data_IF_582739426018
#
_entry.id   IF_582739426018
#
_cell.length_a   1.000
_cell.length_b   1.000
_cell.length_c   1.000
_cell.angle_alpha   90.00
_cell.angle_beta   90.00
_cell.angle_gamma   90.00
#
_symmetry.space_group_name_H-M   'P 1'
#
loop_
_entity.id
_entity.type
_entity.pdbx_description
1 polymer ?
#
# COMPACT_ATOMS: atom_id res chain seq x y z
N UNK A 1 5.18 -17.07 16.10
CA UNK A 1 4.41 -15.65 16.45
C UNK A 1 4.83 -15.41 15.15
N UNK A 2 3.58 -15.19 14.31
CA UNK A 2 3.87 -14.03 13.34
C UNK A 2 3.82 -12.51 13.26
N UNK A 3 4.65 -11.66 12.99
CA UNK A 3 4.72 -10.15 13.64
C UNK A 3 4.38 -9.51 12.31
N UNK A 4 3.83 -8.45 11.65
CA UNK A 4 4.43 -7.38 10.32
C UNK A 4 4.46 -6.23 11.12
N UNK A 5 5.96 -5.90 10.92
CA UNK A 5 6.74 -4.76 11.57
C UNK A 5 6.58 -3.49 10.79
N UNK A 6 5.47 -2.60 11.00
CA UNK A 6 6.02 -1.39 10.30
C UNK A 6 7.21 -0.53 9.97
N UNK A 7 6.84 -0.34 8.65
CA UNK A 7 8.21 0.31 7.96
C UNK A 7 8.15 1.31 7.21
N UNK A 8 6.67 1.78 6.63
CA UNK A 8 6.64 3.09 6.61
C UNK A 8 4.98 3.25 6.33
N UNK A 9 4.91 4.33 5.41
CA UNK A 9 3.44 4.42 4.51
C UNK A 9 3.65 5.13 3.09
N UNK A 10 2.46 4.80 2.40
CA UNK A 10 2.40 4.82 0.88
C UNK A 10 0.75 6.02 0.78
N UNK A 11 1.65 7.32 0.27
CA UNK A 11 0.57 7.83 -0.08
C UNK A 11 -0.17 8.06 -1.56
N UNK A 12 -1.37 8.26 -1.93
CA UNK A 12 -2.34 8.32 -3.30
C UNK A 12 -1.16 9.41 -3.88
N UNK A 13 -1.04 8.87 -5.16
CA UNK A 13 -0.46 9.68 -6.17
C UNK A 13 -1.07 11.13 -5.99
N UNK A 14 -0.80 12.24 -5.98
CA UNK A 14 -1.62 13.88 -6.01
C UNK A 14 -1.29 14.71 -6.93
N UNK A 15 -1.98 15.64 -7.52
CA UNK A 15 -1.66 16.91 -8.20
C UNK A 15 -0.72 17.72 -7.12
N UNK A 16 -0.40 18.62 -8.01
CA UNK A 16 0.58 20.00 -7.49
C UNK A 16 -0.59 20.46 -6.41
N UNK A 17 -2.37 20.58 -6.45
CA UNK A 17 -3.30 21.24 -5.36
C UNK A 17 -3.61 20.18 -3.95
N UNK A 18 -2.87 18.46 -4.10
CA UNK A 18 -2.93 17.50 -3.50
C UNK A 18 -4.26 16.79 -3.81
N UNK A 19 -4.88 16.90 -4.98
CA UNK A 19 -5.91 15.99 -5.17
C UNK A 19 -5.46 14.83 -5.17
N UNK A 20 -6.16 13.64 -5.35
CA UNK A 20 -5.90 12.31 -5.35
C UNK A 20 -6.10 12.07 -7.13
N UNK A 21 -5.26 11.68 -7.64
CA UNK A 21 -4.95 11.30 -8.93
C UNK A 21 -5.51 10.09 -9.29
N UNK A 22 -5.49 9.09 -8.08
CA UNK A 22 -5.39 7.29 -8.77
C UNK A 22 -6.09 6.49 -7.26
N UNK A 23 -7.03 5.90 -7.65
CA UNK A 23 -7.48 4.99 -6.77
C UNK A 23 -6.41 3.94 -6.15
N UNK A 24 -6.74 3.11 -5.28
CA UNK A 24 -6.48 1.88 -5.15
C UNK A 24 -6.66 0.73 -6.16
N UNK A 25 -5.66 -0.16 -6.73
CA UNK A 25 -5.68 -1.03 -7.62
C UNK A 25 -6.82 -1.96 -7.47
N UNK A 26 -7.65 -2.51 -8.29
CA UNK A 26 -8.62 -2.92 -7.71
C UNK A 26 -8.08 -4.60 -7.60
N UNK A 27 -6.64 -4.92 -8.16
CA UNK A 27 -6.41 -6.31 -7.47
C UNK A 27 -5.39 -6.43 -6.47
N UNK A 28 -5.51 -4.76 -5.98
CA UNK A 28 -4.66 -4.65 -4.58
C UNK A 28 -5.68 -4.42 -3.70
N UNK A 29 -7.34 -3.98 -3.58
CA UNK A 29 -8.04 -3.95 -2.68
C UNK A 29 -8.43 -4.89 -1.79
N UNK A 30 -8.26 -4.54 -0.67
CA UNK A 30 -9.09 -6.24 0.28
C UNK A 30 -7.74 -7.06 0.32
N UNK A 31 -6.40 -6.70 0.12
CA UNK A 31 -5.71 -7.73 0.26
C UNK A 31 -4.60 -6.88 0.92
N UNK A 32 -4.80 -6.87 2.75
CA UNK A 32 -4.22 -6.57 3.41
C UNK A 32 -3.61 -7.82 4.47
N UNK A 33 -2.61 -7.55 4.28
CA UNK A 33 -1.53 -8.73 4.72
C UNK A 33 -0.86 -9.52 3.54
N UNK A 34 -0.98 -9.47 2.47
CA UNK A 34 -1.17 -10.46 1.15
C UNK A 34 0.18 -9.40 1.02
N UNK A 35 1.10 -9.99 0.60
CA UNK A 35 2.40 -9.91 -0.29
C UNK A 35 2.33 -8.76 -1.38
N UNK A 36 3.26 -7.51 -1.50
CA UNK A 36 2.92 -6.67 -2.70
C UNK A 36 4.89 -6.84 -2.70
N UNK A 37 5.24 -7.18 -4.49
CA UNK A 37 6.32 -7.25 -4.60
C UNK A 37 6.52 -6.26 -5.87
N UNK A 38 7.84 -5.79 -6.07
CA UNK A 38 8.04 -4.52 -6.86
C UNK A 38 7.83 -4.94 -8.61
N UNK A 39 6.75 -3.77 -9.30
CA UNK A 39 6.35 -4.15 -10.22
C UNK A 39 4.48 -4.27 -10.15
N UNK A 40 4.09 -5.19 -8.70
CA UNK A 40 2.56 -5.33 -8.63
C UNK A 40 1.71 -4.08 -9.14
N UNK A 41 0.90 -4.52 -9.85
CA UNK A 41 -0.62 -3.21 -9.61
C UNK A 41 -0.65 -2.63 -7.83
N UNK A 42 -0.76 -1.33 -7.82
CA UNK A 42 -0.77 -0.68 -6.96
C UNK A 42 -2.26 0.27 -6.98
N UNK A 43 -1.79 1.34 -7.59
CA UNK A 43 -2.92 2.19 -8.29
C UNK A 43 -3.14 2.11 -9.66
N UNK A 44 -4.74 2.71 -10.34
CA UNK A 44 -4.72 2.58 -11.12
C UNK A 44 -5.77 4.11 -11.28
N UNK A 45 -4.99 5.00 -12.51
CA UNK A 45 -5.33 6.29 -12.52
C UNK A 45 -6.84 6.62 -13.01
N UNK A 46 -7.62 7.91 -13.19
CA UNK A 46 -8.80 8.07 -13.56
C UNK A 46 -8.63 7.40 -14.91
N UNK A 47 -7.59 7.68 -15.66
CA UNK A 47 -7.53 7.83 -17.03
C UNK A 47 -7.46 5.72 -17.32
N UNK A 48 -7.62 5.17 -16.71
CA UNK A 48 -7.32 3.56 -16.64
C UNK A 48 -5.86 3.28 -16.63
N UNK A 49 -4.38 4.23 -15.93
CA UNK A 49 -3.33 3.80 -15.95
C UNK A 49 -2.99 2.59 -15.44
N UNK A 50 -1.90 1.88 -14.82
CA UNK A 50 -1.69 1.18 -13.60
C UNK A 50 -0.46 1.58 -13.48
N UNK A 51 -0.42 2.45 -12.09
CA UNK A 51 1.19 2.26 -11.27
C UNK A 51 1.38 1.26 -10.59
N UNK A 52 2.52 0.31 -10.84
CA UNK A 52 2.82 -0.22 -10.07
C UNK A 52 3.99 -0.19 -9.00
N UNK A 53 3.87 -0.91 -7.68
CA UNK A 53 4.84 -0.68 -6.56
C UNK A 53 6.55 -0.35 -6.87
N UNK A 54 6.83 0.51 -6.53
CA UNK A 54 8.31 0.71 -7.08
C UNK A 54 9.01 0.32 -5.72
N UNK A 55 8.67 0.14 -4.72
CA UNK A 55 9.55 -0.61 -3.73
C UNK A 55 11.08 -1.14 -4.25
N UNK A 56 12.11 -1.49 -3.39
CA UNK A 56 12.96 -2.52 -3.65
C UNK A 56 12.84 -3.69 -3.14
N UNK A 57 11.66 -4.07 -2.54
CA UNK A 57 11.55 -5.68 -1.67
C UNK A 57 9.78 -5.81 -1.44
N UNK A 58 9.74 -7.17 -1.40
CA UNK A 58 7.87 -7.43 -0.89
C UNK A 58 8.01 -7.14 0.27
N UNK A 59 6.96 -6.10 0.47
CA UNK A 59 6.18 -5.69 1.55
C UNK A 59 4.79 -6.49 1.95
N UNK A 60 4.02 -5.92 3.31
CA UNK A 60 3.02 -6.82 3.28
C UNK A 60 1.94 -5.62 4.03
N UNK A 61 1.14 -4.38 2.97
CA UNK A 61 0.79 -3.35 3.64
C UNK A 61 -0.69 -4.01 4.45
N UNK A 62 -0.95 -2.93 4.97
CA UNK A 62 -2.36 -2.81 5.99
C UNK A 62 -3.02 -1.81 6.27
N UNK A 63 -4.09 -1.83 6.28
CA UNK A 63 -5.37 -0.33 6.31
C UNK A 63 -5.03 0.33 5.16
N UNK A 64 -5.50 -0.79 4.01
CA UNK A 64 -5.41 -0.52 2.42
C UNK A 64 -6.87 -0.18 2.73
N UNK A 65 -6.57 1.10 2.00
CA UNK A 65 -7.90 2.49 1.68
C UNK A 65 -8.71 2.75 2.86
N UNK A 66 -7.90 3.16 4.00
CA UNK A 66 -8.60 3.73 5.35
C UNK A 66 -9.17 4.51 5.18
N UNK A 67 -10.91 5.03 5.02
CA UNK A 67 -11.23 6.53 5.07
C UNK A 67 -10.56 7.86 5.50
N UNK A 68 -10.42 7.22 7.15
CA UNK A 68 -9.68 8.23 8.00
C UNK A 68 -8.27 8.89 7.74
N UNK A 69 -7.30 8.38 6.93
CA UNK A 69 -6.62 8.07 6.05
C UNK A 69 -6.03 9.11 5.05
N UNK A 70 -7.06 9.14 4.31
CA UNK A 70 -7.19 9.96 2.94
C UNK A 70 -6.29 11.57 3.36
N UNK A 71 -6.85 12.21 5.23
CA UNK A 71 -6.90 13.42 4.91
C UNK A 71 -5.30 13.45 5.35
N UNK A 72 -4.40 12.28 6.12
CA UNK A 72 -3.28 12.26 6.33
C UNK A 72 -2.32 11.76 5.40
N UNK A 73 -2.54 11.67 4.28
CA UNK A 73 -1.68 11.08 3.00
C UNK A 73 -1.27 10.04 3.13
N UNK A 74 -2.12 8.86 3.59
CA UNK A 74 -1.72 7.68 4.02
C UNK A 74 -2.61 6.97 2.89
N UNK A 75 -2.45 6.20 2.08
CA UNK A 75 -3.43 5.12 1.29
C UNK A 75 -3.24 3.29 1.89
N UNK A 76 -1.92 3.12 2.44
CA UNK A 76 -1.87 2.40 3.14
C UNK A 76 -0.46 2.26 4.32
N UNK A 77 -0.40 1.62 5.27
CA UNK A 77 0.96 1.45 6.12
C UNK A 77 2.10 -0.04 5.48
N UNK A 78 2.91 0.06 5.13
CA UNK A 78 3.87 -0.77 4.65
C UNK A 78 4.46 -1.89 6.27
N UNK A 79 4.45 -2.60 5.62
CA UNK A 79 4.88 -3.82 6.56
C UNK A 79 5.97 -4.83 6.47
N UNK A 80 6.87 -5.12 7.10
CA UNK A 80 7.69 -6.67 7.21
C UNK A 80 7.37 -7.89 8.11
N UNK A 81 7.36 -8.62 7.16
CA UNK A 81 6.94 -9.79 7.73
C UNK A 81 7.55 -10.58 8.43
N UNK A 82 8.16 -11.29 10.03
CA UNK A 82 8.55 -11.66 10.71
C UNK A 82 8.15 -12.85 11.48
N UNK A 83 8.99 -14.06 11.08
CA UNK A 83 8.58 -15.22 11.81
C UNK A 83 9.07 -15.66 13.14
N UNK A 84 8.70 -15.40 14.65
CA UNK A 84 9.29 -16.12 15.43
C UNK A 84 9.19 -17.04 16.14
N UNK A 85 9.69 -18.12 16.40
CA UNK A 85 9.88 -19.14 17.44
C UNK A 85 9.62 -18.93 19.06
N UNK A 86 8.80 -19.13 19.47
CA UNK A 86 8.53 -19.41 20.96
C UNK A 86 8.78 -20.28 21.41
N UNK A 87 10.14 -20.10 22.74
CA UNK A 87 10.41 -21.10 23.61
C UNK A 87 9.24 -21.34 24.49
#
# INVERSE_FOLDING_TARGET
MVIYQYVGTLDYPRDEAGNILAMIHPHRQFQDYAPLAPGDPLFLTFEQETIPYQGSSTVYPVFINEAAYYEKGIAMCLTEKHVYQLD
#
